data_IF_640335240125
#
_entry.id   IF_640335240125
#
_cell.length_a   1.000
_cell.length_b   1.000
_cell.length_c   1.000
_cell.angle_alpha   90.00
_cell.angle_beta   90.00
_cell.angle_gamma   90.00
#
_symmetry.space_group_name_H-M   'P 1'
#
loop_
_entity.id
_entity.type
_entity.pdbx_description
1 polymer ?
#
# COMPACT_ATOMS: atom_id res chain seq x y z
N UNK A 1 5.25 25.49 -2.00
CA UNK A 1 6.59 24.25 -2.06
C UNK A 1 8.00 24.21 -2.30
N UNK A 2 8.95 23.80 -1.76
CA UNK A 2 10.05 23.99 -2.29
C UNK A 2 10.50 23.05 -3.02
N UNK A 3 10.57 23.69 -4.38
CA UNK A 3 10.63 23.42 -5.36
C UNK A 3 12.24 22.27 -5.93
N UNK A 4 12.95 23.19 -5.73
CA UNK A 4 14.46 22.16 -5.01
C UNK A 4 14.00 20.74 -4.23
N UNK A 5 13.50 20.73 -3.15
CA UNK A 5 13.49 19.68 -2.34
C UNK A 5 12.62 18.50 -3.17
N UNK A 6 11.82 18.94 -4.55
CA UNK A 6 10.78 18.38 -5.02
C UNK A 6 11.12 17.47 -5.89
N UNK A 7 12.35 18.50 -6.81
CA UNK A 7 12.97 17.63 -7.75
C UNK A 7 14.31 16.91 -7.23
N UNK A 8 15.07 17.33 -6.07
CA UNK A 8 15.94 16.68 -5.10
C UNK A 8 15.62 15.07 -5.08
N UNK A 9 13.78 15.14 -3.79
CA UNK A 9 13.17 14.22 -4.14
C UNK A 9 13.06 12.88 -5.21
N UNK A 10 12.57 13.55 -6.18
CA UNK A 10 12.12 13.00 -7.68
C UNK A 10 13.29 12.23 -8.39
N UNK A 11 14.58 12.81 -8.30
CA UNK A 11 15.66 12.21 -8.81
C UNK A 11 16.27 11.52 -7.92
N UNK A 12 16.04 11.19 -6.86
CA UNK A 12 16.69 10.20 -5.19
C UNK A 12 15.77 9.11 -5.88
N UNK A 13 14.36 9.50 -6.26
CA UNK A 13 13.85 8.06 -5.99
C UNK A 13 14.12 7.54 -7.58
N UNK A 14 13.85 8.23 -8.36
CA UNK A 14 14.51 7.62 -9.57
C UNK A 14 15.54 6.98 -9.66
N UNK A 15 16.62 7.24 -8.54
CA UNK A 15 17.66 6.17 -8.91
C UNK A 15 17.71 5.19 -7.83
N UNK A 16 16.37 5.01 -7.01
CA UNK A 16 16.47 3.87 -6.28
C UNK A 16 15.54 3.60 -6.82
N UNK A 17 14.27 3.41 -7.61
CA UNK A 17 13.77 2.25 -8.45
C UNK A 17 14.74 2.07 -9.69
N UNK A 18 15.76 2.57 -10.27
CA UNK A 18 16.75 2.10 -11.19
C UNK A 18 17.52 1.01 -10.25
N UNK A 19 18.14 1.46 -8.95
CA UNK A 19 19.01 0.32 -7.96
C UNK A 19 17.75 -0.56 -8.07
N UNK A 20 16.72 -0.62 -7.82
CA UNK A 20 16.18 -1.67 -7.27
C UNK A 20 15.59 -2.62 -8.37
N UNK A 21 15.42 -1.93 -9.53
CA UNK A 21 15.15 -2.83 -10.81
C UNK A 21 16.38 -3.63 -11.34
N UNK A 22 17.16 -3.10 -10.82
CA UNK A 22 18.62 -3.93 -11.17
C UNK A 22 18.61 -5.50 -10.47
N UNK A 23 18.36 -5.21 -9.12
CA UNK A 23 18.30 -6.04 -8.00
C UNK A 23 17.11 -7.12 -8.20
N UNK A 24 16.34 -6.62 -9.10
CA UNK A 24 14.88 -7.55 -9.43
C UNK A 24 15.36 -8.48 -10.54
N UNK A 25 16.34 -8.35 -11.54
CA UNK A 25 16.79 -8.86 -12.42
C UNK A 25 18.25 -9.94 -12.06
N UNK A 26 18.74 -9.00 -11.11
CA UNK A 26 19.95 -9.86 -10.47
C UNK A 26 19.47 -10.84 -9.35
N UNK A 27 19.03 -10.71 -8.41
CA UNK A 27 18.82 -11.60 -7.48
C UNK A 27 17.14 -11.91 -7.41
N UNK A 28 15.89 -11.20 -7.83
CA UNK A 28 14.99 -11.58 -7.29
C UNK A 28 14.19 -12.41 -8.79
N UNK A 29 14.89 -12.77 -10.29
CA UNK A 29 14.44 -13.29 -11.11
C UNK A 29 14.91 -14.23 -11.01
N UNK A 30 16.42 -15.07 -10.74
CA UNK A 30 17.06 -16.04 -10.65
C UNK A 30 16.56 -16.68 -9.01
N UNK A 31 16.13 -16.01 -7.86
CA UNK A 31 15.70 -16.84 -6.92
C UNK A 31 13.89 -17.19 -7.76
N UNK A 32 13.24 -16.54 -7.97
CA UNK A 32 12.04 -17.24 -8.79
C UNK A 32 12.27 -18.46 -9.49
N UNK A 33 13.09 -18.28 -9.83
CA UNK A 33 13.11 -19.79 -11.07
C UNK A 33 14.23 -20.67 -10.01
N UNK A 34 14.45 -20.49 -9.58
CA UNK A 34 14.97 -21.39 -7.97
C UNK A 34 14.00 -22.17 -7.67
N UNK A 35 12.97 -21.12 -7.47
CA UNK A 35 11.38 -21.79 -6.46
C UNK A 35 11.18 -22.46 -7.42
N UNK A 36 10.85 -22.53 -8.81
CA UNK A 36 10.00 -23.09 -9.72
C UNK A 36 10.87 -24.48 -9.93
N UNK A 37 11.82 -24.51 -9.93
CA UNK A 37 12.85 -25.71 -9.91
C UNK A 37 12.84 -26.70 -8.78
N UNK A 38 12.79 -25.75 -7.51
CA UNK A 38 13.01 -27.13 -6.56
C UNK A 38 12.10 -27.61 -5.96
N UNK A 39 10.45 -26.89 -6.30
CA UNK A 39 9.05 -26.98 -5.79
C UNK A 39 8.23 -27.33 -6.84
N UNK A 40 9.11 -27.66 -8.19
CA UNK A 40 8.39 -28.59 -9.34
C UNK A 40 6.98 -27.53 -9.69
N UNK A 41 7.08 -25.97 -10.09
CA UNK A 41 5.91 -25.50 -10.39
C UNK A 41 6.42 -24.06 -11.30
N UNK A 42 5.24 -23.36 -11.73
CA UNK A 42 5.93 -21.97 -12.39
C UNK A 42 4.31 -21.14 -11.72
N UNK A 43 5.32 -19.54 -11.63
CA UNK A 43 4.81 -18.60 -11.56
C UNK A 43 3.84 -18.18 -13.06
N UNK A 44 2.53 -17.82 -13.09
CA UNK A 44 2.00 -17.46 -14.02
C UNK A 44 3.01 -16.17 -13.90
N UNK A 45 2.53 -15.86 -15.57
CA UNK A 45 3.08 -14.30 -16.03
C UNK A 45 2.34 -13.16 -15.26
N UNK A 46 1.36 -13.41 -14.65
CA UNK A 46 0.56 -12.15 -14.34
C UNK A 46 1.47 -12.25 -12.59
N UNK A 47 0.97 -13.34 -11.65
CA UNK A 47 2.21 -13.52 -10.67
C UNK A 47 3.55 -12.67 -10.48
N UNK A 48 4.20 -13.04 -11.75
CA UNK A 48 5.64 -12.87 -11.52
C UNK A 48 5.94 -11.13 -12.31
N UNK A 49 4.84 -10.93 -13.09
CA UNK A 49 4.70 -9.49 -13.13
C UNK A 49 3.85 -9.00 -12.02
N UNK A 50 3.02 -8.70 -11.29
CA UNK A 50 2.63 -7.94 -9.85
C UNK A 50 4.26 -8.26 -9.41
N UNK A 51 4.74 -9.36 -8.83
CA UNK A 51 5.88 -9.62 -8.16
C UNK A 51 7.03 -8.48 -9.01
N UNK A 52 7.36 -8.20 -9.69
CA UNK A 52 8.84 -8.16 -10.21
C UNK A 52 8.28 -6.34 -10.83
N UNK A 53 7.46 -6.24 -11.22
CA UNK A 53 6.63 -4.75 -11.81
C UNK A 53 6.31 -4.01 -11.17
N UNK A 54 5.91 -4.57 -9.97
CA UNK A 54 4.40 -4.15 -8.55
C UNK A 54 5.70 -3.86 -6.91
N UNK A 55 4.91 -4.81 -6.83
CA UNK A 55 5.15 -5.22 -5.24
C UNK A 55 7.18 -5.11 -5.30
N UNK A 56 7.95 -6.01 -5.70
CA UNK A 56 9.38 -5.83 -4.88
C UNK A 56 10.10 -4.29 -5.78
N UNK A 57 9.05 -4.03 -6.49
CA UNK A 57 10.05 -2.18 -6.70
C UNK A 57 9.45 -1.54 -5.98
N UNK A 58 8.34 -1.58 -5.69
CA UNK A 58 7.81 0.11 -5.01
C UNK A 58 7.47 0.04 -3.38
N UNK A 59 7.64 -1.30 -2.72
CA UNK A 59 7.37 -1.68 -1.44
C UNK A 59 8.54 -1.28 -0.90
N UNK A 60 9.95 -1.66 -1.21
CA UNK A 60 10.97 -1.59 -1.17
C UNK A 60 11.47 0.47 -0.98
N UNK A 61 11.05 0.77 -1.92
CA UNK A 61 11.60 2.13 -3.00
C UNK A 61 10.44 3.15 -1.90
N UNK A 62 9.38 2.86 -2.20
CA UNK A 62 8.27 3.59 -1.92
C UNK A 62 8.05 4.06 -0.51
N UNK A 63 8.00 2.76 0.24
CA UNK A 63 7.56 2.26 1.99
C UNK A 63 8.49 2.47 2.63
N UNK A 64 9.60 1.49 2.32
CA UNK A 64 10.32 0.83 3.29
C UNK A 64 11.54 1.61 3.41
N UNK A 65 12.15 2.56 2.32
CA UNK A 65 13.73 3.50 2.17
C UNK A 65 12.64 5.33 2.80
N UNK A 66 11.54 5.20 2.56
CA UNK A 66 10.98 6.41 3.02
C UNK A 66 10.96 6.46 4.76
N UNK A 67 10.50 5.30 5.46
CA UNK A 67 10.43 5.27 7.07
C UNK A 67 12.00 5.45 7.30
N UNK A 68 12.81 4.34 6.47
CA UNK A 68 14.52 4.53 6.45
C UNK A 68 14.98 5.91 6.81
N UNK A 69 14.55 6.51 5.92
CA UNK A 69 14.96 7.93 6.01
C UNK A 69 14.50 9.19 6.76
N UNK A 70 13.14 8.91 7.28
CA UNK A 70 12.35 9.53 8.08
C UNK A 70 13.18 9.36 9.53
N UNK A 71 12.88 8.11 9.71
CA UNK A 71 13.81 7.61 11.32
C UNK A 71 15.58 7.85 11.26
N UNK A 72 15.95 8.44 10.41
CA UNK A 72 17.44 8.53 10.08
C UNK A 72 17.98 7.32 10.10
N UNK A 73 17.93 6.48 9.88
CA UNK A 73 18.79 4.61 9.59
C UNK A 73 18.78 4.45 8.22
N UNK A 74 20.19 4.59 7.81
CA UNK A 74 19.83 3.59 6.67
C UNK A 74 19.33 2.49 6.23
N UNK A 75 18.67 1.81 4.89
CA UNK A 75 18.57 0.23 4.65
C UNK A 75 20.38 -0.11 4.81
N UNK A 76 20.24 -1.26 5.05
CA UNK A 76 21.49 -2.27 5.38
C UNK A 76 20.82 -3.23 3.25
N UNK A 77 22.16 -3.86 3.03
CA UNK A 77 22.02 -4.94 2.01
C UNK A 77 20.46 -6.03 2.37
N UNK A 78 20.79 -6.20 3.97
CA UNK A 78 20.00 -7.03 4.52
C UNK A 78 18.73 -7.01 4.65
N UNK A 79 18.19 -5.81 4.86
CA UNK A 79 17.12 -4.79 5.18
C UNK A 79 16.53 -4.61 3.80
N UNK A 80 17.29 -4.57 2.49
CA UNK A 80 17.08 -4.43 1.08
C UNK A 80 16.34 -5.53 1.08
N UNK A 81 17.05 -6.94 0.93
CA UNK A 81 16.73 -8.38 1.03
C UNK A 81 15.46 -8.35 0.91
N UNK A 82 15.48 -8.38 3.12
CA UNK A 82 14.25 -8.34 3.47
C UNK A 82 13.34 -7.33 2.81
N UNK A 83 13.01 -5.92 2.58
CA UNK A 83 12.07 -5.79 1.86
C UNK A 83 11.57 -5.93 0.60
N UNK A 84 12.46 -6.39 -0.29
CA UNK A 84 12.50 -6.95 -1.54
C UNK A 84 11.70 -8.70 -1.08
N UNK A 85 11.84 -9.40 -0.28
CA UNK A 85 11.36 -10.72 -0.16
C UNK A 85 9.94 -10.72 0.95
N UNK A 86 9.71 -9.32 1.48
CA UNK A 86 8.42 -8.59 1.96
C UNK A 86 7.39 -8.50 0.49
N UNK A 87 8.16 -7.64 -0.30
CA UNK A 87 7.15 -7.63 -1.24
C UNK A 87 6.98 -8.51 -2.50
N UNK A 88 7.85 -9.60 -2.23
CA UNK A 88 7.74 -10.52 -3.09
C UNK A 88 6.06 -11.93 -2.29
N UNK A 89 6.41 -11.41 -1.21
CA UNK A 89 5.36 -12.79 -0.78
C UNK A 89 4.03 -11.70 -0.37
N UNK A 90 3.60 -10.95 -0.36
CA UNK A 90 2.42 -10.04 -0.11
C UNK A 90 1.19 -10.16 -0.78
N UNK A 91 1.97 -10.25 -2.50
CA UNK A 91 1.28 -10.80 -3.43
C UNK A 91 0.93 -12.35 -3.83
N UNK A 92 1.62 -13.31 -3.44
CA UNK A 92 1.55 -14.65 -2.96
C UNK A 92 0.47 -15.06 -2.23
N UNK A 93 0.06 -14.37 -0.91
CA UNK A 93 -0.45 -14.64 -0.09
C UNK A 93 -2.16 -13.93 -0.25
N UNK A 94 -1.89 -13.40 -1.10
CA UNK A 94 -3.38 -12.98 -1.83
C UNK A 94 -4.08 -13.94 -2.41
N UNK A 95 -2.87 -14.72 -3.59
CA UNK A 95 -3.34 -15.60 -4.28
C UNK A 95 -3.64 -16.80 -3.50
N UNK A 96 -3.29 -17.07 -2.47
CA UNK A 96 -3.18 -18.26 -1.36
C UNK A 96 -5.13 -18.32 -1.14
N UNK A 97 -5.18 -16.68 -0.70
CA UNK A 97 -6.61 -16.89 0.12
C UNK A 97 -7.60 -16.58 -1.22
N UNK A 98 -7.35 -15.73 -2.48
CA UNK A 98 -8.36 -15.57 -3.45
C UNK A 98 -8.56 -17.03 -4.55
N UNK A 99 -7.38 -17.22 -4.75
CA UNK A 99 -7.53 -18.14 -5.93
C UNK A 99 -7.45 -19.96 -5.08
N UNK A 100 -6.53 -20.28 -3.85
CA UNK A 100 -6.24 -21.50 -3.52
C UNK A 100 -7.38 -21.48 -2.16
N UNK A 101 -8.16 -20.49 -1.78
CA UNK A 101 -9.07 -20.43 -1.02
C UNK A 101 -8.40 -21.32 0.24
N UNK A 102 -7.29 -21.37 0.91
CA UNK A 102 -6.59 -21.58 2.33
C UNK A 102 -7.58 -20.98 3.41
N UNK A 103 -7.90 -21.91 4.07
CA UNK A 103 -9.01 -21.43 5.73
C UNK A 103 -7.78 -20.48 6.35
N UNK A 104 -8.34 -19.48 6.86
CA UNK A 104 -7.45 -18.77 8.37
C UNK A 104 -6.53 -19.29 8.65
N UNK A 105 -6.82 -20.58 9.29
CA UNK A 105 -6.52 -21.47 10.19
C UNK A 105 -5.50 -21.96 9.34
N UNK A 106 -5.37 -22.29 7.85
CA UNK A 106 -4.23 -22.71 7.32
C UNK A 106 -2.57 -21.57 7.17
N UNK A 107 -3.36 -20.21 6.72
CA UNK A 107 -2.80 -19.23 6.65
C UNK A 107 -1.98 -18.75 8.48
N UNK A 108 -2.65 -18.73 9.20
CA UNK A 108 -1.87 -19.04 10.42
C UNK A 108 -1.10 -19.69 10.59
N UNK A 109 -1.14 -20.81 10.16
CA UNK A 109 -0.07 -22.01 10.61
C UNK A 109 0.86 -22.10 9.65
N UNK A 110 0.98 -21.75 8.39
CA UNK A 110 1.66 -21.30 7.29
C UNK A 110 2.91 -20.04 7.91
N UNK A 111 2.10 -19.14 8.41
CA UNK A 111 2.60 -17.86 9.06
C UNK A 111 3.74 -18.08 10.18
N UNK A 112 2.96 -18.97 11.13
CA UNK A 112 3.56 -18.84 12.70
C UNK A 112 4.44 -20.27 12.62
N UNK A 113 4.04 -21.01 12.00
CA UNK A 113 4.86 -22.69 12.01
C UNK A 113 5.11 -23.12 10.65
N UNK A 114 5.48 -22.19 9.70
CA UNK A 114 5.53 -22.94 8.37
C UNK A 114 6.33 -24.02 7.88
N UNK A 115 7.31 -24.25 9.10
CA UNK A 115 8.44 -25.37 8.92
C UNK A 115 7.56 -26.51 9.18
N UNK A 116 6.30 -26.86 9.62
CA UNK A 116 5.49 -28.28 10.36
C UNK A 116 4.07 -28.17 9.08
N UNK A 117 4.08 -26.92 8.35
CA UNK A 117 2.76 -27.01 6.85
C UNK A 117 3.50 -28.19 5.87
N UNK A 118 2.65 -28.87 5.66
CA UNK A 118 2.70 -29.62 4.70
C UNK A 118 1.70 -29.56 2.95
N UNK A 119 2.56 -29.44 2.08
CA UNK A 119 1.64 -29.16 1.01
C UNK A 119 2.41 -29.87 -0.04
N UNK A 120 1.70 -30.83 -1.14
CA UNK A 120 2.25 -30.84 -2.90
C UNK A 120 2.05 -29.80 -3.46
N UNK A 121 1.30 -28.54 -2.95
CA UNK A 121 1.24 -26.90 -4.09
C UNK A 121 2.41 -26.31 -4.18
N UNK A 122 2.86 -25.96 -5.19
CA UNK A 122 3.84 -25.64 -5.48
C UNK A 122 3.57 -24.18 -4.63
N UNK A 123 2.82 -23.05 -5.39
CA UNK A 123 2.69 -21.96 -4.51
C UNK A 123 2.74 -22.06 -3.10
N UNK A 124 2.33 -22.95 -2.36
CA UNK A 124 2.46 -22.87 -0.59
C UNK A 124 3.98 -23.43 -0.71
N UNK A 125 4.57 -23.95 -1.40
CA UNK A 125 5.86 -24.17 -0.39
C UNK A 125 6.83 -23.23 -1.08
N UNK A 126 6.50 -22.57 -2.32
CA UNK A 126 7.53 -21.60 -2.14
C UNK A 126 6.85 -20.53 -1.21
N UNK A 127 5.78 -19.79 -0.83
CA UNK A 127 5.61 -19.13 0.00
C UNK A 127 6.04 -19.64 1.48
N UNK A 128 5.88 -20.73 1.84
CA UNK A 128 6.09 -21.26 2.96
C UNK A 128 8.06 -21.25 2.78
N UNK A 129 8.81 -20.91 1.66
CA UNK A 129 10.09 -21.08 2.18
C UNK A 129 10.58 -19.34 2.38
N UNK A 130 9.82 -18.74 1.57
CA UNK A 130 10.01 -17.51 1.92
C UNK A 130 9.88 -16.66 3.05
N UNK A 131 8.31 -17.28 3.81
CA UNK A 131 8.17 -17.14 5.21
C UNK A 131 9.36 -17.51 6.06
N UNK A 132 10.00 -18.72 6.28
CA UNK A 132 11.20 -19.05 7.26
C UNK A 132 12.16 -18.49 6.78
N UNK A 133 12.67 -17.21 5.48
CA UNK A 133 13.41 -16.27 5.32
C UNK A 133 12.68 -15.37 6.55
N UNK A 134 11.79 -14.83 5.76
CA UNK A 134 11.57 -13.48 6.52
C UNK A 134 11.38 -14.02 8.21
N UNK A 135 10.64 -14.76 8.75
CA UNK A 135 10.93 -15.18 10.34
C UNK A 135 12.37 -14.90 10.58
N UNK A 136 13.17 -15.82 9.94
CA UNK A 136 14.81 -15.36 10.68
C UNK A 136 15.42 -14.43 11.10
N UNK A 137 14.93 -13.57 9.64
CA UNK A 137 15.83 -12.32 9.39
C UNK A 137 14.71 -11.34 9.90
N UNK A 138 14.00 -11.05 11.20
CA UNK A 138 12.97 -10.18 11.36
C UNK A 138 13.97 -9.44 12.58
N UNK A 139 13.44 -8.35 12.40
CA UNK A 139 14.48 -7.15 13.68
C UNK A 139 13.92 -7.81 15.35
N UNK A 140 12.95 -7.95 15.55
CA UNK A 140 12.17 -8.45 16.36
C UNK A 140 11.03 -9.40 15.72
N UNK A 141 11.75 -11.29 16.05
CA UNK A 141 10.70 -12.16 15.33
C UNK A 141 9.75 -12.66 15.75
N UNK A 142 8.99 -11.96 17.83
CA UNK A 142 7.97 -12.19 18.21
C UNK A 142 6.93 -11.03 17.86
N UNK A 143 7.49 -9.76 17.68
CA UNK A 143 6.69 -8.72 17.39
C UNK A 143 6.58 -8.86 15.88
N UNK A 144 6.79 -9.31 15.12
CA UNK A 144 6.66 -10.08 13.72
C UNK A 144 5.56 -10.97 13.46
N UNK A 145 6.13 -12.16 14.06
CA UNK A 145 5.04 -12.99 14.10
C UNK A 145 3.57 -12.69 14.63
N UNK A 146 3.22 -11.48 15.54
CA UNK A 146 2.40 -11.38 16.29
C UNK A 146 1.72 -10.11 15.05
N UNK A 147 2.40 -8.88 14.91
CA UNK A 147 1.82 -8.63 13.13
C UNK A 147 1.65 -9.14 12.10
N UNK A 148 2.23 -10.31 11.80
CA UNK A 148 1.36 -11.17 10.63
C UNK A 148 0.47 -11.66 11.06
N UNK A 149 0.21 -12.01 12.05
CA UNK A 149 -1.19 -12.36 12.68
C UNK A 149 -2.36 -11.47 12.40
N UNK A 150 -1.72 -10.18 12.78
CA UNK A 150 -3.05 -9.10 13.04
C UNK A 150 -3.12 -8.73 11.31
N UNK A 151 -2.24 -9.02 10.53
CA UNK A 151 -2.38 -9.29 9.04
C UNK A 151 -3.69 -9.86 8.55
N UNK A 152 -3.35 -10.86 8.86
CA UNK A 152 -4.41 -12.10 8.30
C UNK A 152 -6.04 -11.97 9.28
N UNK A 153 -5.97 -11.59 10.54
CA UNK A 153 -7.41 -10.70 11.06
C UNK A 153 -7.83 -9.79 10.02
N UNK A 154 -7.19 -8.85 9.94
CA UNK A 154 -7.34 -7.35 9.20
C UNK A 154 -8.35 -8.21 7.67
N UNK A 155 -7.44 -8.71 7.08
CA UNK A 155 -7.82 -9.95 5.74
C UNK A 155 -9.33 -9.98 6.30
N UNK A 156 -9.23 -11.03 6.92
CA UNK A 156 -10.77 -11.50 7.56
C UNK A 156 -11.69 -11.09 7.36
N UNK A 157 -11.15 -10.03 8.37
CA UNK A 157 -12.30 -8.19 8.55
C UNK A 157 -12.87 -7.88 7.21
N UNK A 158 -11.79 -8.38 6.32
CA UNK A 158 -12.41 -7.19 5.10
C UNK A 158 -13.79 -8.05 4.13
N UNK A 159 -14.04 -9.18 4.66
CA UNK A 159 -15.16 -10.26 4.19
C UNK A 159 -16.50 -9.57 4.46
N UNK A 160 -16.56 -8.09 5.70
CA UNK A 160 -17.40 -7.25 5.45
C UNK A 160 -18.12 -6.48 4.56
N UNK A 161 -17.16 -6.47 4.06
CA UNK A 161 -17.24 -5.20 2.70
C UNK A 161 -17.88 -6.08 1.24
N UNK A 162 -18.30 -7.38 1.62
CA UNK A 162 -19.32 -7.58 0.48
C UNK A 162 -21.39 -8.03 1.16
N UNK A 163 -21.30 -7.42 2.55
CA UNK A 163 -22.34 -6.77 2.67
C UNK A 163 -22.85 -5.81 2.20
N UNK A 164 -23.98 -5.48 1.25
CA UNK A 164 -24.82 -4.83 0.93
C UNK A 164 -25.03 -3.38 1.86
N UNK A 165 -25.49 -3.71 2.86
CA UNK A 165 -25.87 -2.72 4.46
C UNK A 165 -24.47 -2.24 5.12
N UNK A 166 -23.20 -2.88 4.41
CA UNK A 166 -22.33 -2.07 5.93
C UNK A 166 -22.33 -0.70 6.11
N UNK A 167 -21.80 0.14 6.99
CA UNK A 167 -22.05 1.11 7.34
C UNK A 167 -21.01 1.88 6.87
N UNK A 168 -20.84 2.94 6.07
CA UNK A 168 -19.65 3.66 5.91
C UNK A 168 -18.77 3.88 7.21
N UNK A 169 -18.85 4.28 8.11
CA UNK A 169 -17.76 4.00 9.43
C UNK A 169 -16.94 2.97 9.68
N UNK A 170 -17.79 1.83 9.49
CA UNK A 170 -16.62 0.21 8.93
C UNK A 170 -16.78 0.37 7.71
N UNK A 171 -16.58 0.72 6.73
CA UNK A 171 -15.93 0.83 5.35
C UNK A 171 -14.79 1.66 5.40
N UNK A 172 -14.49 2.91 6.56
CA UNK A 172 -13.97 3.75 6.91
C UNK A 172 -12.70 2.85 7.43
N UNK A 173 -13.12 1.94 8.77
CA UNK A 173 -12.09 1.03 9.43
C UNK A 173 -11.76 0.36 8.88
N UNK A 174 -12.45 -0.54 7.79
CA UNK A 174 -11.74 -1.46 7.26
C UNK A 174 -10.63 -0.73 6.18
N UNK A 175 -10.99 0.05 5.43
CA UNK A 175 -10.06 0.38 4.57
C UNK A 175 -8.47 1.14 5.27
N UNK A 176 -8.82 1.93 6.71
CA UNK A 176 -7.32 2.35 7.23
C UNK A 176 -6.80 0.75 7.87
N UNK A 177 -7.44 0.34 8.73
CA UNK A 177 -7.08 -0.93 8.84
C UNK A 177 -6.03 -1.89 8.21
N UNK A 178 -6.66 -1.86 7.00
CA UNK A 178 -6.23 -2.76 5.81
C UNK A 178 -4.82 -2.44 5.53
N UNK A 179 -4.45 -1.14 5.32
CA UNK A 179 -3.12 -0.62 4.59
C UNK A 179 -2.53 -0.34 5.81
N UNK A 180 -3.02 0.08 7.30
CA UNK A 180 -2.25 0.34 8.52
C UNK A 180 -1.85 -0.67 8.52
N UNK A 181 -1.98 -1.94 8.89
CA UNK A 181 -0.89 -3.32 9.47
C UNK A 181 -0.10 -3.56 8.25
N UNK A 182 -0.24 -3.68 6.87
CA UNK A 182 0.84 -3.85 5.84
C UNK A 182 2.00 -2.73 6.33
N UNK A 183 1.44 -1.47 6.71
CA UNK A 183 3.10 -0.40 6.89
C UNK A 183 3.63 -0.97 8.20
N UNK A 184 2.64 -1.44 9.89
CA UNK A 184 3.62 -1.73 10.38
C UNK A 184 4.02 -2.79 10.59
N UNK A 185 3.82 -4.07 9.46
CA UNK A 185 4.67 -5.00 9.28
C UNK A 185 5.83 -4.92 8.50
N UNK A 186 5.90 -4.33 7.51
CA UNK A 186 7.01 -3.50 7.27
C UNK A 186 7.59 -3.07 8.15
N UNK A 187 7.35 -2.22 8.90
CA UNK A 187 7.96 -1.41 9.83
C UNK A 187 8.74 -2.16 11.11
N UNK A 188 7.54 -3.08 11.43
CA UNK A 188 8.40 -4.52 12.55
C UNK A 188 9.87 -5.21 12.32
N UNK A 189 9.26 -5.60 10.93
CA UNK A 189 10.44 -6.54 10.29
C UNK A 189 11.90 -5.77 10.32
N UNK A 190 11.75 -4.64 9.64
CA UNK A 190 12.86 -3.81 9.46
C UNK A 190 13.72 -3.50 10.03
N UNK A 191 12.77 -2.83 11.60
CA UNK A 191 12.91 -1.72 12.49
C UNK A 191 12.41 -2.08 13.74
N UNK A 192 11.96 -3.11 14.23
CA UNK A 192 11.24 -3.63 15.43
C UNK A 192 10.18 -2.93 15.38
N UNK A 193 9.00 -2.50 16.69
CA UNK A 193 7.78 -1.91 16.77
C UNK A 193 7.80 -0.47 16.99
N UNK A 194 6.91 0.11 16.07
CA UNK A 194 6.79 1.24 15.78
C UNK A 194 6.37 2.12 17.06
N UNK A 195 6.83 3.31 17.66
CA UNK A 195 5.97 4.07 18.66
C UNK A 195 5.25 4.32 18.49
N UNK A 196 3.94 4.89 18.99
CA UNK A 196 2.68 4.82 18.88
C UNK A 196 2.34 6.37 18.29
N UNK A 197 3.47 7.46 18.50
CA UNK A 197 3.51 8.24 17.50
C UNK A 197 3.69 7.83 16.16
N UNK A 198 4.53 7.52 15.80
CA UNK A 198 4.47 6.30 14.62
C UNK A 198 3.89 5.64 14.09
N UNK A 199 2.89 4.93 14.78
CA UNK A 199 2.13 3.72 14.24
C UNK A 199 0.71 5.15 13.77
N UNK A 200 0.22 6.24 14.51
CA UNK A 200 -1.12 7.24 14.30
C UNK A 200 -0.51 7.29 12.81
N UNK A 201 0.94 8.43 12.99
CA UNK A 201 1.45 8.65 11.19
C UNK A 201 1.20 7.62 10.55
N UNK A 202 1.62 6.59 10.45
CA UNK A 202 1.16 5.18 9.22
C UNK A 202 0.13 5.24 9.09
N UNK A 203 -0.73 4.77 10.25
CA UNK A 203 -2.22 5.13 10.29
C UNK A 203 -2.85 5.74 8.86
N UNK A 204 -2.60 7.32 9.43
CA UNK A 204 -3.39 7.95 8.42
C UNK A 204 -2.49 8.07 6.52
N UNK A 205 -1.35 7.87 6.35
CA UNK A 205 -0.70 7.66 5.38
C UNK A 205 -1.31 5.97 4.96
N UNK A 206 -1.25 5.30 5.24
CA UNK A 206 -1.96 3.80 4.78
C UNK A 206 -2.99 3.98 4.76
N UNK A 207 -3.82 3.76 5.52
CA UNK A 207 -5.67 4.72 5.15
C UNK A 207 -5.84 5.47 3.85
N UNK A 208 -5.12 6.45 3.62
CA UNK A 208 -5.49 8.06 2.68
C UNK A 208 -4.66 6.23 1.37
N UNK A 209 -3.69 6.18 1.46
CA UNK A 209 -3.17 5.24 0.23
C UNK A 209 -4.26 4.52 -0.24
N UNK A 210 -4.97 3.28 0.21
CA UNK A 210 -5.73 2.66 0.18
C UNK A 210 -7.09 3.01 -0.25
N UNK A 211 -7.59 4.25 0.57
CA UNK A 211 -8.62 4.93 -0.01
C UNK A 211 -8.21 5.33 -1.70
N UNK A 212 -7.18 5.84 -1.87
CA UNK A 212 -6.66 6.23 -2.79
C UNK A 212 -6.91 5.30 -4.32
N UNK A 213 -6.39 3.70 -3.63
CA UNK A 213 -6.34 2.57 -4.43
C UNK A 213 -7.93 2.12 -4.54
N UNK A 214 -9.22 2.30 -3.67
CA UNK A 214 -10.43 1.92 -3.92
C UNK A 214 -10.92 2.54 -4.93
N UNK A 215 -10.68 4.31 -4.91
CA UNK A 215 -10.91 4.94 -5.69
C UNK A 215 -10.37 4.97 -7.67
N UNK A 216 -9.29 4.08 -7.36
CA UNK A 216 -9.18 3.59 -8.52
C UNK A 216 -9.71 2.59 -9.33
N UNK A 217 -9.54 1.85 -8.50
CA UNK A 217 -10.33 0.32 -8.23
C UNK A 217 -12.04 0.29 -8.32
N UNK A 218 -12.70 1.23 -8.82
CA UNK A 218 -14.33 1.19 -8.30
C UNK A 218 -14.64 0.07 -9.60
N UNK A 219 -13.97 0.30 -10.52
CA UNK A 219 -14.90 -0.74 -11.50
C UNK A 219 -14.58 -2.31 -10.86
N UNK A 220 -13.31 -2.75 -10.57
CA UNK A 220 -13.05 -4.01 -9.81
C UNK A 220 -13.89 -4.10 -8.79
N UNK A 221 -14.06 -3.63 -7.97
CA UNK A 221 -14.56 -3.50 -6.89
C UNK A 221 -16.25 -3.80 -6.66
N UNK A 222 -16.73 -2.70 -7.70
CA UNK A 222 -18.28 -2.54 -8.41
C UNK A 222 -18.86 -4.17 -9.53
N UNK A 223 -17.41 -4.79 -9.93
CA UNK A 223 -17.45 -5.65 -10.73
C UNK A 223 -17.34 -7.15 -9.36
N UNK A 224 -16.55 -6.87 -8.57
CA UNK A 224 -16.28 -8.07 -7.21
C UNK A 224 -17.75 -7.45 -6.10
N UNK A 225 -18.76 -6.81 -6.69
CA UNK A 225 -19.37 -6.82 -5.62
C UNK A 225 -19.00 -6.73 -4.00
N UNK A 226 -17.70 -5.80 -3.96
CA UNK A 226 -17.14 -5.30 -2.74
C UNK A 226 -17.51 -3.87 -2.56
N UNK A 227 -17.78 -3.07 -1.43
CA UNK A 227 -18.52 -2.14 -1.20
C UNK A 227 -17.07 -1.53 -0.33
N UNK A 228 -16.89 -0.18 -0.61
CA UNK A 228 -15.57 0.58 -0.65
C UNK A 228 -16.36 1.67 -0.13
N UNK A 229 -15.51 3.03 0.57
CA UNK A 229 -15.91 4.32 0.67
C UNK A 229 -16.08 5.06 -1.21
N UNK A 230 -15.23 4.68 -1.84
CA UNK A 230 -15.46 5.42 -3.15
C UNK A 230 -17.11 4.97 -3.93
N UNK A 231 -17.40 3.68 -3.93
CA UNK A 231 -18.40 3.29 -4.60
C UNK A 231 -20.19 3.34 -3.56
N UNK A 232 -19.60 3.31 -2.57
CA UNK A 232 -21.24 3.66 -1.52
C UNK A 232 -21.37 5.49 -2.00
N UNK A 233 -20.52 6.16 -1.78
CA UNK A 233 -20.65 7.75 -1.70
C UNK A 233 -21.96 8.25 -2.69
N UNK A 234 -22.42 9.19 -1.99
CA UNK A 234 -23.56 9.78 -2.93
C UNK A 234 -22.93 11.03 -3.40
N UNK A 235 -21.92 11.47 -2.71
CA UNK A 235 -21.92 12.95 -3.17
C UNK A 235 -19.86 12.83 -3.09
N UNK A 236 -19.44 12.83 -4.43
CA UNK A 236 -17.96 13.17 -4.12
C UNK A 236 -17.43 14.46 -3.46
N UNK A 237 -18.08 15.60 -3.45
CA UNK A 237 -18.08 16.71 -3.07
C UNK A 237 -17.50 16.54 -1.97
N UNK A 238 -18.46 15.42 -0.54
CA UNK A 238 -18.48 15.74 0.48
C UNK A 238 -17.34 14.86 0.82
N UNK A 239 -16.97 13.89 0.03
CA UNK A 239 -15.73 13.12 -0.28
C UNK A 239 -14.24 13.69 -0.15
N UNK A 240 -14.32 14.54 -0.85
CA UNK A 240 -13.26 15.58 -1.48
C UNK A 240 -12.95 16.10 -0.28
N UNK A 241 -14.08 16.45 0.24
CA UNK A 241 -14.21 17.48 1.59
C UNK A 241 -13.24 16.73 2.78
N UNK A 242 -14.00 15.16 3.07
CA UNK A 242 -13.29 14.17 3.64
C UNK A 242 -11.78 14.03 3.38
N UNK A 243 -11.40 13.59 2.44
CA UNK A 243 -10.04 13.97 1.72
C UNK A 243 -9.06 14.77 2.13
N UNK A 244 -9.90 15.68 2.37
CA UNK A 244 -8.72 17.00 2.53
C UNK A 244 -8.51 16.92 4.19
N UNK A 245 -9.94 17.08 5.15
CA UNK A 245 -9.83 16.39 6.46
C UNK A 245 -8.43 15.45 6.95
N UNK A 246 -9.06 14.51 6.10
CA UNK A 246 -8.40 13.63 6.51
C UNK A 246 -6.36 13.93 5.92
N UNK A 247 -6.24 14.44 5.13
CA UNK A 247 -5.01 14.90 4.87
C UNK A 247 -4.27 15.94 5.97
N UNK A 248 -4.92 16.83 6.48
CA UNK A 248 -4.84 17.51 7.20
C UNK A 248 -4.44 16.64 9.03
N UNK A 249 -5.40 15.74 9.02
CA UNK A 249 -4.59 14.95 10.01
C UNK A 249 -3.41 14.23 9.99
N UNK A 250 -3.44 13.77 8.89
CA UNK A 250 -2.06 13.22 8.49
C UNK A 250 -0.82 14.20 8.56
N UNK A 251 -0.74 15.04 7.79
CA UNK A 251 -0.05 16.48 8.22
C UNK A 251 0.28 16.60 9.61
N UNK A 252 -0.51 16.57 10.57
CA UNK A 252 -0.49 17.46 11.72
C UNK A 252 -0.35 16.06 12.81
N UNK A 253 0.17 14.76 12.28
CA UNK A 253 0.55 13.95 12.80
C UNK A 253 2.01 13.72 12.43
N UNK A 254 2.33 13.22 11.58
CA UNK A 254 3.80 13.64 10.55
C UNK A 254 4.41 14.96 10.96
N UNK A 255 3.67 15.44 11.61
CA UNK A 255 4.84 17.19 11.50
C UNK A 255 5.23 16.65 13.25
N UNK A 256 4.22 16.54 14.10
CA UNK A 256 4.51 15.97 15.25
C UNK A 256 5.36 14.94 15.53
N UNK A 257 6.19 14.21 14.32
CA UNK A 257 6.99 13.39 14.89
C UNK A 257 8.11 14.05 15.36
N UNK A 258 8.83 13.25 16.16
CA UNK A 258 10.58 13.55 17.20
C UNK A 258 11.47 13.61 15.55
N UNK A 259 11.07 13.87 14.20
CA UNK A 259 12.13 13.69 13.51
C UNK A 259 12.98 14.96 12.86
N UNK A 260 13.71 15.31 12.14
CA UNK A 260 14.72 16.22 11.75
C UNK A 260 13.25 16.99 10.28
N UNK A 261 12.93 18.51 10.13
CA UNK A 261 12.37 18.87 9.22
C UNK A 261 12.45 18.34 7.58
N UNK A 262 13.59 18.02 7.39
CA UNK A 262 13.99 17.96 5.87
C UNK A 262 13.63 16.59 5.86
N UNK A 263 13.27 15.53 6.81
CA UNK A 263 13.16 14.04 6.47
C UNK A 263 11.94 14.02 6.62
N UNK A 264 11.02 14.88 7.55
CA UNK A 264 9.33 14.68 7.32
C UNK A 264 9.15 15.25 6.37
N UNK A 265 9.73 16.52 5.49
CA UNK A 265 9.65 16.77 4.58
C UNK A 265 9.88 16.02 2.72
N UNK A 266 10.84 15.05 3.26
CA UNK A 266 11.25 14.09 2.61
C UNK A 266 9.81 12.98 2.12
N UNK A 267 9.76 12.41 3.34
CA UNK A 267 8.77 11.51 3.82
C UNK A 267 6.97 11.87 3.05
N UNK A 268 7.13 12.76 3.29
CA UNK A 268 5.66 13.58 3.03
C UNK A 268 5.86 13.62 1.48
N UNK A 269 7.03 13.98 0.51
CA UNK A 269 6.62 14.05 -0.50
C UNK A 269 6.38 13.03 -1.42
N UNK A 270 6.82 12.04 -1.19
CA UNK A 270 6.35 10.38 -1.32
C UNK A 270 5.90 10.24 -1.71
N UNK A 271 4.89 9.98 0.40
CA UNK A 271 3.55 9.24 0.44
C UNK A 271 3.01 10.51 -0.34
N UNK A 272 2.74 11.85 -0.98
CA UNK A 272 2.05 12.69 -1.41
C UNK A 272 1.82 12.11 -2.71
N UNK A 273 2.90 11.53 -3.37
CA UNK A 273 3.32 10.68 -5.19
C UNK A 273 1.62 9.82 -5.11
N UNK A 274 1.93 8.90 -4.36
CA UNK A 274 0.63 8.25 -4.89
C UNK A 274 -0.86 9.00 -4.12
N UNK A 275 -1.07 9.62 -2.93
CA UNK A 275 -1.99 10.25 -2.40
C UNK A 275 -3.04 11.32 -2.88
N UNK A 276 -1.59 11.77 -3.98
CA UNK A 276 -2.74 13.13 -4.57
C UNK A 276 -3.01 12.38 -6.09
N UNK A 277 -3.09 11.39 -6.61
CA UNK A 277 -3.73 10.75 -7.29
C UNK A 277 -4.95 10.64 -6.97
N UNK A 278 -5.54 10.08 -5.40
CA UNK A 278 -6.62 10.47 -5.28
C UNK A 278 -7.91 11.77 -5.47
N UNK A 279 -7.07 12.53 -5.79
CA UNK A 279 -7.43 14.00 -5.74
C UNK A 279 -8.14 14.18 -7.34
N UNK A 280 -7.24 13.71 -8.33
CA UNK A 280 -7.73 13.11 -9.79
C UNK A 280 -8.88 12.64 -9.66
N UNK A 281 -9.19 10.92 -8.92
CA UNK A 281 -9.91 10.16 -9.20
C UNK A 281 -11.12 11.56 -8.62
N UNK A 282 -11.17 11.23 -6.95
CA UNK A 282 -12.15 12.38 -6.72
C UNK A 282 -13.21 13.62 -7.83
N UNK A 283 -12.07 14.28 -8.26
CA UNK A 283 -12.76 15.68 -9.81
C UNK A 283 -12.70 14.83 -10.72
N UNK A 284 -12.75 13.81 -11.47
CA UNK A 284 -13.33 12.74 -12.48
C UNK A 284 -14.71 12.49 -12.18
N UNK A 285 -14.93 11.91 -10.39
CA UNK A 285 -16.16 11.56 -10.40
C UNK A 285 -17.06 12.24 -10.08
N UNK A 286 -16.52 13.47 -9.44
CA UNK A 286 -17.65 14.87 -9.28
C UNK A 286 -18.20 15.22 -10.89
N UNK A 287 -17.28 15.01 -12.08
CA UNK A 287 -17.45 15.32 -13.47
C UNK A 287 -18.83 14.53 -13.85
N UNK A 288 -18.28 12.87 -13.53
CA UNK A 288 -19.46 12.09 -13.87
C UNK A 288 -20.59 12.02 -13.05
N UNK A 289 -20.80 12.41 -11.81
CA UNK A 289 -22.14 12.98 -11.19
C UNK A 289 -22.67 13.51 -11.86
N UNK A 290 -22.17 15.24 -11.78
CA UNK A 290 -22.96 16.16 -13.54
C UNK A 290 -23.22 15.48 -14.42
N UNK A 291 -22.76 14.51 -15.23
CA UNK A 291 -23.34 13.56 -16.38
C UNK A 291 -24.31 12.80 -15.80
N UNK A 292 -24.21 12.29 -15.12
CA UNK A 292 -25.04 11.56 -15.04
C UNK A 292 -26.46 11.40 -14.09
N UNK A 293 -26.18 12.73 -13.46
CA UNK A 293 -27.45 13.09 -12.70
C UNK A 293 -26.77 12.33 -11.20
N UNK A 294 -27.14 12.92 -9.88
CA UNK A 294 -27.08 12.58 -8.54
C UNK A 294 -28.63 11.55 -7.83
N UNK A 295 -28.95 10.66 -7.58
CA UNK A 295 -27.76 9.67 -7.36
C UNK A 295 -27.27 9.13 -7.91
N UNK A 296 -25.92 8.41 -8.42
CA UNK A 296 -25.00 7.64 -9.99
C UNK A 296 -24.93 6.70 -8.90
N UNK A 297 -25.80 5.39 -9.51
CA UNK A 297 -25.75 3.83 -9.60
C UNK A 297 -24.36 3.56 -10.06
N UNK A 298 -23.00 3.54 -8.92
CA UNK A 298 -21.63 3.17 -9.46
C UNK A 298 -21.78 1.98 -9.49
N UNK A 299 -22.82 0.77 -9.82
CA UNK A 299 -22.46 -0.63 -10.06
C UNK A 299 -23.52 -0.95 -11.32
N UNK A 300 -24.09 -0.07 -12.15
CA UNK A 300 -24.28 -0.36 -13.40
C UNK A 300 -23.29 0.61 -14.36
N UNK A 301 -22.59 1.41 -14.53
CA UNK A 301 -21.42 1.97 -14.85
C UNK A 301 -20.34 1.01 -15.64
N UNK A 302 -19.90 1.16 -16.97
CA UNK A 302 -19.02 0.52 -17.80
C UNK A 302 -17.38 0.84 -17.17
N UNK A 303 -16.71 0.04 -17.42
CA UNK A 303 -15.35 -0.15 -17.30
C UNK A 303 -14.29 1.46 -18.61
N UNK A 304 -15.08 1.66 -19.12
CA UNK A 304 -14.66 3.45 -19.54
C UNK A 304 -14.95 4.77 -18.90
N UNK A 305 -16.10 4.21 -18.26
CA UNK A 305 -16.65 5.07 -17.08
C UNK A 305 -16.10 5.29 -15.88
N UNK A 306 -15.79 4.36 -15.48
CA UNK A 306 -14.53 4.35 -13.77
C UNK A 306 -12.97 3.53 -13.79
N UNK A 307 -12.98 3.55 -15.15
CA UNK A 307 -11.29 3.22 -15.14
C UNK A 307 -10.67 4.89 -15.42
N UNK A 308 -9.78 5.49 -14.43
CA UNK A 308 -9.00 6.84 -14.57
C UNK A 308 -8.14 6.12 -15.35
N UNK A 309 -7.54 6.79 -16.42
CA UNK A 309 -6.24 6.07 -16.83
C UNK A 309 -5.01 7.47 -16.64
N UNK A 310 -4.26 6.96 -15.44
CA UNK A 310 -3.59 8.24 -15.29
C UNK A 310 -1.98 8.18 -16.18
N UNK A 311 -1.76 7.34 -17.35
CA UNK A 311 -0.83 7.72 -18.31
C UNK A 311 -1.35 8.37 -19.14
N UNK A 312 -2.44 8.93 -19.41
CA UNK A 312 -3.11 10.35 -20.42
C UNK A 312 -2.55 11.55 -19.76
N UNK A 313 -1.68 12.37 -20.80
CA UNK A 313 -0.43 13.11 -20.19
C UNK A 313 -1.63 14.65 -19.61
N UNK A 314 -3.22 14.83 -19.72
CA UNK A 314 -4.03 15.63 -19.13
C UNK A 314 -3.79 15.31 -17.21
N UNK A 315 -4.11 14.38 -17.00
CA UNK A 315 -3.95 13.45 -16.29
C UNK A 315 -2.76 13.28 -14.80
N UNK A 316 -1.97 13.14 -15.83
CA UNK A 316 -0.41 13.63 -15.13
C UNK A 316 -0.19 14.80 -14.81
N UNK A 317 -0.75 15.92 -15.60
CA UNK A 317 -0.58 17.32 -15.12
C UNK A 317 -1.72 17.52 -13.97
N UNK A 318 -2.75 16.86 -14.23
CA UNK A 318 -3.62 17.31 -12.86
C UNK A 318 -2.81 16.31 -11.67
N UNK A 319 -2.61 15.92 -11.55
CA UNK A 319 -1.71 14.61 -10.59
C UNK A 319 -0.40 15.84 -9.76
N UNK A 320 0.25 16.34 -10.87
CA UNK A 320 1.01 17.30 -10.34
C UNK A 320 0.48 18.42 -9.66
N UNK A 321 -0.29 19.37 -10.35
CA UNK A 321 -1.25 20.13 -9.58
C UNK A 321 -1.55 19.85 -8.13
N UNK A 322 -2.03 18.53 -8.57
CA UNK A 322 -2.63 17.82 -6.79
C UNK A 322 -1.63 17.57 -5.71
N UNK A 323 -0.29 17.28 -6.15
CA UNK A 323 0.33 17.36 -5.38
C UNK A 323 1.15 18.85 -5.07
N UNK A 324 1.25 19.70 -5.81
CA UNK A 324 1.25 21.03 -5.39
C UNK A 324 0.30 21.91 -4.65
N UNK A 325 -0.69 21.42 -4.61
CA UNK A 325 -1.85 21.94 -3.37
C UNK A 325 -1.80 21.22 -2.14
N UNK A 326 -1.73 20.05 -2.30
CA UNK A 326 -1.47 18.96 -0.95
C UNK A 326 0.09 19.29 -0.48
N UNK A 327 1.12 19.90 -0.65
CA UNK A 327 2.38 20.06 -0.45
C UNK A 327 2.12 21.83 -0.19
N UNK A 328 1.52 22.26 -0.49
CA UNK A 328 1.03 23.80 0.38
C UNK A 328 0.21 23.65 1.00
N UNK A 329 -0.63 22.66 1.58
CA UNK A 329 -1.19 22.42 2.45
C UNK A 329 -0.55 22.07 3.93
N UNK A 330 0.34 20.91 3.40
CA UNK A 330 0.85 20.61 4.43
C UNK A 330 2.05 21.72 4.82
N UNK A 331 2.57 22.17 4.49
CA UNK A 331 3.37 23.58 4.62
C UNK A 331 2.98 24.74 5.51
N UNK A 332 1.59 25.18 5.44
CA UNK A 332 0.79 25.36 6.20
C UNK A 332 0.60 24.93 7.30
N UNK A 333 0.25 23.41 6.76
CA UNK A 333 -0.16 22.68 8.46
C UNK A 333 0.78 22.99 9.18
N UNK A 334 2.14 22.29 8.80
CA UNK A 334 3.46 22.56 9.75
C UNK A 334 3.95 23.15 10.18
N UNK A 335 3.45 24.62 9.73
CA UNK A 335 3.73 26.10 10.70
C UNK A 335 3.02 27.02 11.96
N UNK A 336 2.02 25.93 12.05
CA UNK A 336 1.05 26.24 12.98
C UNK A 336 1.36 25.01 14.15
N UNK A 337 2.23 24.27 14.43
CA UNK A 337 2.78 23.36 15.01
C UNK A 337 4.26 23.42 15.71
N UNK A 338 5.40 25.01 15.35
CA UNK A 338 5.95 25.31 15.18
C UNK A 338 5.33 26.41 16.45
#
# INVERSE_FOLDING_TARGET
MNLYMFFKTAIVIYKELRAQKKYINDIVEPYLNKLEVRHNGLFTKYQRFKITSSYCLYVPVIVCYSVSRLIGQPISQEQRKSATMMGLITPLYDDLLDELNLTPNQIEQLTTAPENYQSDVFLVNAVKEIGIDLNNSAFDKAAYLHVSKDVLQVQINTIEQFNPNISSDELQKITWDKAMISFVYYYTHLFGTPTKEMREALYEVAGLQQFCNDLFDMYKDCQGKSYTLANTCQDFSNLKTFFFEKNKELFQKVSALPYPKKDKEYFMIRMLLIICSGLVAINYMIKLEKIKGKPVNWFTLSRKELVIDMEKPKNLILWFLSLWKLMRLYQKTALQIQ
#
